data_IF_590055698533
#
_entry.id   IF_590055698533
#
_cell.length_a   1.000
_cell.length_b   1.000
_cell.length_c   1.000
_cell.angle_alpha   90.00
_cell.angle_beta   90.00
_cell.angle_gamma   90.00
#
_symmetry.space_group_name_H-M   'P 1'
#
loop_
_entity.id
_entity.type
_entity.pdbx_description
1 polymer ?
#
# COMPACT_ATOMS: atom_id res chain seq x y z
N UNK A 1 -46.90 -76.52 -33.55
CA UNK A 1 -48.29 -75.61 -33.12
C UNK A 1 -48.62 -74.26 -32.86
N UNK A 2 -48.89 -73.23 -33.59
CA UNK A 2 -49.13 -71.89 -33.97
C UNK A 2 -48.14 -70.66 -33.28
N UNK A 3 -47.65 -70.24 -34.29
CA UNK A 3 -46.85 -68.87 -34.00
C UNK A 3 -47.37 -68.17 -34.06
N UNK A 4 -47.73 -66.47 -32.91
CA UNK A 4 -48.21 -65.43 -33.06
C UNK A 4 -46.84 -64.69 -33.58
N UNK A 5 -46.55 -64.01 -34.25
CA UNK A 5 -45.35 -62.51 -34.18
C UNK A 5 -46.57 -61.36 -33.44
N UNK A 6 -45.61 -60.42 -33.18
CA UNK A 6 -45.85 -59.48 -32.18
C UNK A 6 -45.09 -58.08 -33.17
N UNK A 7 -45.36 -57.71 -34.06
CA UNK A 7 -44.91 -56.39 -34.73
C UNK A 7 -44.99 -54.84 -34.18
N UNK A 8 -43.75 -55.10 -33.24
CA UNK A 8 -44.11 -53.69 -32.19
C UNK A 8 -43.42 -52.45 -33.59
N UNK A 9 -44.39 -51.68 -33.77
CA UNK A 9 -44.43 -50.48 -34.67
C UNK A 9 -42.84 -49.36 -33.93
N UNK A 10 -42.09 -48.92 -34.16
CA UNK A 10 -41.15 -47.69 -33.99
C UNK A 10 -41.44 -47.24 -34.28
N UNK A 11 -41.99 -45.61 -33.02
CA UNK A 11 -42.18 -44.36 -33.72
C UNK A 11 -40.66 -43.70 -34.63
N UNK A 12 -40.85 -43.65 -35.67
CA UNK A 12 -40.19 -42.41 -36.44
C UNK A 12 -39.82 -41.05 -35.56
N UNK A 13 -38.38 -40.96 -35.47
CA UNK A 13 -37.52 -40.22 -34.65
C UNK A 13 -38.29 -38.88 -35.31
N UNK A 14 -38.52 -37.88 -34.84
CA UNK A 14 -39.21 -36.63 -35.30
C UNK A 14 -37.90 -36.08 -35.56
N UNK A 15 -37.55 -35.16 -36.57
CA UNK A 15 -36.29 -34.03 -37.15
C UNK A 15 -36.69 -33.18 -36.08
N UNK A 16 -35.34 -32.99 -35.35
CA UNK A 16 -35.26 -31.91 -34.50
C UNK A 16 -34.51 -30.74 -35.58
N UNK A 17 -35.24 -29.72 -36.13
CA UNK A 17 -35.37 -28.73 -36.61
C UNK A 17 -33.94 -27.85 -35.87
N UNK A 18 -32.90 -27.73 -36.39
CA UNK A 18 -31.85 -26.99 -35.73
C UNK A 18 -32.40 -25.76 -35.31
N UNK A 19 -32.40 -25.17 -34.50
CA UNK A 19 -32.62 -23.66 -34.71
C UNK A 19 -31.29 -22.86 -34.93
N UNK A 20 -31.26 -22.41 -36.15
CA UNK A 20 -29.88 -21.51 -36.34
C UNK A 20 -30.13 -20.43 -35.19
N UNK A 21 -28.60 -20.30 -34.77
CA UNK A 21 -28.16 -19.41 -33.90
C UNK A 21 -28.79 -17.93 -34.39
N UNK A 22 -29.74 -16.97 -33.62
CA UNK A 22 -29.81 -15.23 -34.39
C UNK A 22 -28.46 -15.09 -34.84
N UNK A 23 -28.72 -14.21 -35.68
CA UNK A 23 -27.80 -13.51 -36.40
C UNK A 23 -26.64 -12.66 -35.24
N UNK A 24 -25.70 -12.84 -35.04
CA UNK A 24 -24.67 -11.60 -33.69
C UNK A 24 -24.75 -10.54 -34.20
N UNK A 25 -25.90 -9.75 -33.58
CA UNK A 25 -25.44 -8.21 -33.66
C UNK A 25 -24.01 -7.53 -34.01
N UNK A 26 -23.09 -7.22 -34.82
CA UNK A 26 -21.69 -6.83 -34.70
C UNK A 26 -21.55 -5.77 -33.70
N UNK A 27 -20.79 -5.78 -32.27
CA UNK A 27 -20.61 -5.16 -31.15
C UNK A 27 -20.20 -4.06 -31.78
N UNK A 28 -20.36 -3.04 -31.54
CA UNK A 28 -20.10 -1.64 -32.06
C UNK A 28 -18.35 -1.41 -31.58
N UNK A 29 -17.99 -1.78 -33.08
CA UNK A 29 -16.21 -1.58 -32.57
C UNK A 29 -15.67 -0.20 -32.14
N UNK A 30 -15.62 -0.16 -30.35
CA UNK A 30 -14.77 0.87 -29.81
C UNK A 30 -13.98 1.66 -30.75
N UNK A 31 -14.00 2.82 -31.59
CA UNK A 31 -12.55 3.28 -32.01
C UNK A 31 -11.33 3.69 -31.08
N UNK A 32 -10.49 2.37 -30.82
CA UNK A 32 -9.91 2.94 -30.52
C UNK A 32 -8.74 4.47 -30.98
N UNK A 33 -8.65 5.38 -29.90
CA UNK A 33 -7.91 6.50 -30.38
C UNK A 33 -6.50 6.21 -30.89
N UNK A 34 -6.31 7.41 -31.87
CA UNK A 34 -5.45 6.90 -32.13
C UNK A 34 -4.15 7.04 -31.80
N UNK A 35 -2.53 6.77 -32.07
CA UNK A 35 -1.77 6.51 -31.29
C UNK A 35 -1.38 8.51 -31.07
N UNK A 36 -1.36 9.19 -31.81
CA UNK A 36 -1.25 10.47 -31.36
C UNK A 36 -2.21 10.78 -30.29
N UNK A 37 -3.57 10.73 -30.11
CA UNK A 37 -4.37 11.36 -29.18
C UNK A 37 -3.93 10.51 -28.12
N UNK A 38 -3.58 8.93 -27.98
CA UNK A 38 -3.17 8.21 -26.59
C UNK A 38 -1.47 9.24 -26.15
N UNK A 39 -0.40 9.52 -26.94
CA UNK A 39 0.25 10.17 -26.60
C UNK A 39 0.02 12.10 -26.29
N UNK A 40 -0.73 12.63 -26.57
CA UNK A 40 -1.33 13.24 -26.14
C UNK A 40 -1.95 13.35 -24.93
N UNK A 41 -2.90 12.27 -24.66
CA UNK A 41 -3.64 12.30 -23.54
C UNK A 41 -2.41 11.83 -22.48
N UNK A 42 -1.19 11.16 -22.86
CA UNK A 42 -0.50 10.54 -21.18
C UNK A 42 0.12 11.83 -21.01
N UNK A 43 0.98 12.20 -22.32
CA UNK A 43 1.68 13.97 -22.26
C UNK A 43 1.07 15.08 -21.30
N UNK A 44 -0.15 14.94 -21.67
CA UNK A 44 -1.09 15.84 -20.60
C UNK A 44 -1.25 15.47 -19.03
N UNK A 45 -1.43 14.21 -18.85
CA UNK A 45 -1.46 13.71 -18.01
C UNK A 45 0.08 13.79 -16.83
N UNK A 46 0.78 13.04 -17.52
CA UNK A 46 2.31 13.25 -17.20
C UNK A 46 2.64 14.89 -16.02
N UNK A 47 1.93 15.69 -17.63
CA UNK A 47 2.27 17.13 -16.88
C UNK A 47 1.59 17.68 -16.02
N UNK A 48 0.39 16.88 -15.69
CA UNK A 48 -0.29 17.56 -14.42
C UNK A 48 0.04 16.40 -13.20
N UNK A 49 0.40 15.68 -13.30
CA UNK A 49 1.07 15.07 -12.31
C UNK A 49 2.32 15.14 -11.85
N UNK A 50 3.07 15.98 -12.58
CA UNK A 50 5.00 16.58 -12.78
C UNK A 50 4.54 18.25 -12.26
N UNK A 51 3.38 18.71 -12.24
CA UNK A 51 3.06 20.16 -12.10
C UNK A 51 3.60 20.37 -10.31
N UNK A 52 3.37 19.47 -9.29
CA UNK A 52 3.33 19.85 -8.00
C UNK A 52 4.67 19.37 -7.14
N UNK A 53 5.50 18.64 -8.21
CA UNK A 53 6.61 17.82 -7.88
C UNK A 53 7.53 19.04 -8.77
N UNK A 54 7.37 19.54 -9.84
CA UNK A 54 8.35 20.29 -10.42
C UNK A 54 8.43 21.86 -9.11
N UNK A 55 6.87 22.39 -8.67
CA UNK A 55 6.67 23.50 -8.22
C UNK A 55 7.56 23.15 -6.82
N UNK A 56 7.52 21.86 -6.30
CA UNK A 56 8.47 21.78 -5.25
C UNK A 56 9.55 21.67 -4.89
N UNK A 57 10.53 21.36 -6.21
CA UNK A 57 12.12 20.94 -6.72
C UNK A 57 12.32 22.47 -6.82
N UNK A 58 11.83 23.16 -7.21
CA UNK A 58 11.88 24.96 -8.14
C UNK A 58 12.13 25.65 -7.29
N UNK A 59 11.34 25.59 -6.26
CA UNK A 59 10.95 26.45 -5.07
C UNK A 59 11.61 25.82 -3.29
N UNK A 60 12.18 24.91 -3.65
CA UNK A 60 13.02 24.28 -2.70
C UNK A 60 14.58 25.01 -3.07
N UNK A 61 14.87 25.96 -4.44
CA UNK A 61 16.38 26.28 -4.66
C UNK A 61 16.22 28.29 -5.00
N UNK A 62 15.28 28.56 -4.46
CA UNK A 62 13.98 29.75 -4.60
C UNK A 62 14.17 30.73 -3.46
N UNK A 63 15.15 31.97 -3.16
CA UNK A 63 14.61 32.74 -2.41
C UNK A 63 12.93 33.42 -1.96
N UNK A 64 12.68 33.27 -1.03
CA UNK A 64 11.69 33.99 -0.52
C UNK A 64 10.48 34.58 -1.34
N UNK A 65 11.46 35.79 -1.72
CA UNK A 65 10.89 37.17 -2.69
C UNK A 65 10.27 36.68 -3.98
N UNK A 66 11.23 35.69 -4.44
CA UNK A 66 10.59 35.33 -5.95
C UNK A 66 9.83 34.39 -5.45
N UNK A 67 9.83 33.26 -4.82
CA UNK A 67 8.77 32.74 -4.78
C UNK A 67 7.51 32.93 -4.76
N UNK A 68 7.43 34.22 -3.66
CA UNK A 68 6.42 35.11 -3.79
C UNK A 68 5.82 35.73 -4.97
N UNK A 69 6.86 36.26 -5.91
CA UNK A 69 6.40 36.85 -6.90
C UNK A 69 6.43 36.20 -7.99
N UNK A 70 6.59 34.97 -8.32
CA UNK A 70 6.27 33.50 -9.45
C UNK A 70 6.95 32.46 -9.29
N UNK A 71 6.28 31.66 -8.20
CA UNK A 71 6.18 30.43 -8.13
C UNK A 71 6.80 29.13 -9.12
N UNK A 72 6.14 29.68 -10.50
CA UNK A 72 6.26 28.77 -11.60
C UNK A 72 7.64 28.95 -12.02
N UNK A 73 8.79 30.10 -12.52
CA UNK A 73 9.56 30.23 -12.98
C UNK A 73 10.73 29.46 -12.47
N UNK A 74 11.99 29.14 -13.18
CA UNK A 74 12.87 28.23 -12.90
C UNK A 74 13.83 29.29 -11.93
N UNK A 75 14.82 28.19 -10.99
CA UNK A 75 15.44 29.40 -9.76
C UNK A 75 16.55 29.74 -10.22
N UNK A 76 16.57 31.22 -10.80
CA UNK A 76 17.66 31.75 -11.18
C UNK A 76 18.01 32.89 -10.82
N UNK A 77 19.18 33.53 -9.94
CA UNK A 77 20.02 32.49 -9.57
C UNK A 77 19.56 31.67 -8.36
N UNK A 78 19.96 30.10 -8.42
CA UNK A 78 19.63 28.77 -7.59
C UNK A 78 20.33 29.13 -6.07
N UNK A 79 19.63 29.39 -5.08
CA UNK A 79 20.20 29.58 -3.38
C UNK A 79 20.25 27.83 -2.59
N UNK A 80 20.76 27.50 -2.11
CA UNK A 80 21.09 26.35 -0.78
C UNK A 80 20.20 26.82 0.09
N UNK A 81 19.62 28.17 0.28
CA UNK A 81 20.27 28.67 1.65
C UNK A 81 18.86 27.95 2.35
N UNK A 82 17.64 27.99 1.43
CA UNK A 82 16.37 27.06 1.73
C UNK A 82 16.51 26.02 2.59
N UNK A 83 17.44 25.01 1.83
CA UNK A 83 18.01 23.62 2.63
C UNK A 83 19.06 23.44 3.58
N UNK A 84 19.93 24.55 3.75
CA UNK A 84 20.81 25.13 4.85
C UNK A 84 20.18 25.30 5.81
N UNK A 85 18.78 26.40 5.88
CA UNK A 85 18.31 26.42 6.72
C UNK A 85 17.43 25.39 7.45
N UNK A 86 16.82 24.82 6.39
CA UNK A 86 15.85 23.68 6.85
C UNK A 86 16.62 22.80 8.12
N UNK A 87 17.44 22.42 7.40
CA UNK A 87 18.97 21.24 8.03
C UNK A 87 19.44 21.82 9.66
N UNK A 88 19.98 23.57 9.59
CA UNK A 88 20.50 24.76 10.84
C UNK A 88 19.55 24.36 11.64
N UNK A 89 17.95 24.24 11.84
CA UNK A 89 16.93 24.61 12.45
C UNK A 89 16.83 24.43 13.85
N UNK A 90 16.88 25.36 15.11
CA UNK A 90 17.17 24.88 16.21
C UNK A 90 16.60 23.93 16.84
N UNK A 91 15.09 23.70 16.37
CA UNK A 91 14.36 22.44 16.64
C UNK A 91 14.80 21.12 16.05
N UNK A 92 15.85 21.04 15.47
CA UNK A 92 16.83 19.88 14.87
C UNK A 92 15.56 19.33 13.86
N UNK A 93 14.42 19.62 13.61
CA UNK A 93 13.52 19.06 12.94
C UNK A 93 13.36 17.70 11.60
N UNK A 94 14.82 18.27 10.75
CA UNK A 94 14.80 17.56 10.02
C UNK A 94 15.89 15.94 10.18
N UNK A 95 16.46 16.37 10.87
CA UNK A 95 17.61 14.95 11.47
C UNK A 95 16.89 13.96 12.44
N UNK A 96 15.47 14.75 13.16
CA UNK A 96 15.28 13.89 14.24
C UNK A 96 13.75 13.63 13.49
N UNK A 97 13.01 14.33 12.92
CA UNK A 97 12.06 14.12 12.00
C UNK A 97 12.15 13.01 11.29
N UNK A 98 13.55 13.08 10.34
CA UNK A 98 13.70 11.93 9.46
C UNK A 98 13.70 10.75 9.87
N UNK A 99 14.84 10.68 11.12
CA UNK A 99 14.88 9.64 12.01
C UNK A 99 14.17 9.04 12.53
N UNK A 100 12.92 9.77 13.33
CA UNK A 100 12.10 9.73 13.78
C UNK A 100 10.76 8.37 12.80
N UNK A 101 10.78 9.33 11.71
CA UNK A 101 10.08 8.18 10.80
C UNK A 101 10.27 6.91 10.22
N UNK A 102 11.72 7.02 10.04
CA UNK A 102 12.60 5.49 9.94
C UNK A 102 12.59 4.85 10.82
N UNK A 103 12.35 5.17 12.18
CA UNK A 103 12.29 4.19 13.57
C UNK A 103 10.93 3.80 12.93
N UNK A 104 10.06 4.72 13.08
CA UNK A 104 8.32 4.12 13.54
C UNK A 104 7.99 3.19 11.79
N UNK A 105 8.56 3.48 10.90
CA UNK A 105 8.28 2.74 9.60
C UNK A 105 9.06 1.33 9.70
N UNK A 106 9.83 1.60 9.52
CA UNK A 106 10.95 0.05 9.59
C UNK A 106 10.60 -0.95 11.41
N UNK A 107 10.08 -0.54 12.65
CA UNK A 107 9.95 -0.99 13.36
C UNK A 107 8.64 -1.94 13.28
N UNK A 108 7.62 -0.86 12.59
CA UNK A 108 6.03 -1.28 12.58
C UNK A 108 6.06 -2.50 11.26
N UNK A 109 6.50 -2.10 10.07
CA UNK A 109 6.67 -2.75 8.78
C UNK A 109 7.36 -4.27 9.62
N UNK A 110 8.64 -4.18 10.11
CA UNK A 110 9.22 -5.34 10.69
C UNK A 110 8.84 -6.35 11.94
N UNK A 111 7.50 -5.80 12.60
CA UNK A 111 6.47 -6.22 13.04
C UNK A 111 5.27 -6.87 12.34
N UNK A 112 4.93 -6.50 11.62
CA UNK A 112 3.69 -6.47 10.59
C UNK A 112 3.64 -7.24 9.71
N UNK A 113 4.54 -7.80 8.98
CA UNK A 113 5.30 -8.47 8.03
C UNK A 113 5.22 -9.94 8.53
N UNK A 114 5.61 -10.41 9.45
CA UNK A 114 6.14 -11.43 10.13
C UNK A 114 5.01 -12.07 10.44
N UNK A 115 4.48 -11.04 11.57
CA UNK A 115 3.14 -11.36 12.25
C UNK A 115 1.75 -12.12 11.20
N UNK A 116 1.49 -10.57 9.98
CA UNK A 116 0.79 -10.72 9.29
C UNK A 116 0.97 -12.16 7.98
N UNK A 117 1.96 -12.50 7.81
CA UNK A 117 2.25 -13.58 6.81
C UNK A 117 2.20 -15.32 7.54
N UNK A 118 2.39 -14.79 9.10
CA UNK A 118 2.36 -16.20 9.73
C UNK A 118 1.08 -16.37 10.27
N UNK A 119 0.37 -15.29 10.58
CA UNK A 119 -1.10 -15.62 10.78
C UNK A 119 -1.93 -16.18 9.67
N UNK A 120 -1.63 -15.20 8.02
CA UNK A 120 -1.97 -15.61 7.05
C UNK A 120 -1.58 -17.05 6.77
N UNK A 121 -0.87 -17.83 6.62
CA UNK A 121 -0.21 -18.90 6.48
C UNK A 121 -1.18 -19.84 7.46
N UNK A 122 -1.28 -19.33 8.78
CA UNK A 122 -2.01 -20.54 9.51
C UNK A 122 -3.94 -20.56 8.95
N UNK A 123 -4.02 -18.81 8.82
CA UNK A 123 -5.77 -19.22 8.31
C UNK A 123 -5.46 -19.52 7.22
N UNK A 124 -4.80 -19.50 6.16
CA UNK A 124 -5.11 -19.88 4.62
C UNK A 124 -5.00 -21.43 4.76
N UNK A 125 -4.75 -22.20 5.45
CA UNK A 125 -4.73 -24.06 5.88
C UNK A 125 -5.77 -24.37 6.56
N UNK A 126 -6.67 -23.26 7.13
CA UNK A 126 -7.94 -23.93 7.67
C UNK A 126 -9.20 -23.44 6.57
N UNK A 127 -10.36 -24.46 7.28
CA UNK A 127 -11.40 -24.10 5.97
C UNK A 127 -12.95 -23.87 7.34
N UNK A 128 -13.74 -23.49 6.96
CA UNK A 128 -15.27 -23.88 8.08
C UNK A 128 -15.29 -22.16 8.32
N UNK A 129 -16.49 -22.07 8.98
CA UNK A 129 -16.86 -20.95 9.70
C UNK A 129 -15.76 -19.90 10.20
N UNK A 130 -15.10 -20.33 10.84
CA UNK A 130 -14.26 -19.29 11.66
C UNK A 130 -13.44 -18.67 10.92
N UNK A 131 -12.89 -19.51 10.06
CA UNK A 131 -12.28 -19.06 8.71
C UNK A 131 -12.43 -17.98 8.09
N UNK A 132 -13.59 -18.12 7.73
CA UNK A 132 -14.51 -17.40 7.10
C UNK A 132 -14.82 -15.79 8.32
N UNK A 133 -15.30 -15.88 9.03
CA UNK A 133 -15.81 -14.89 10.22
C UNK A 133 -14.17 -13.93 10.25
N UNK A 134 -12.74 -14.87 10.40
CA UNK A 134 -11.49 -14.03 10.82
C UNK A 134 -11.20 -13.03 9.44
N UNK A 135 -11.72 -13.16 8.30
CA UNK A 135 -11.82 -12.92 7.10
C UNK A 135 -12.59 -11.83 6.43
N UNK A 136 -13.67 -12.10 7.33
CA UNK A 136 -15.08 -10.93 7.32
C UNK A 136 -14.24 -9.48 8.32
N UNK A 137 -14.05 -10.30 9.26
CA UNK A 137 -13.45 -8.98 10.27
C UNK A 137 -12.07 -8.23 9.89
N UNK A 138 -11.64 -9.01 9.46
CA UNK A 138 -10.16 -8.33 9.11
C UNK A 138 -10.71 -7.86 7.80
N UNK A 139 -11.41 -7.80 6.67
CA UNK A 139 -11.96 -6.94 5.78
C UNK A 139 -12.95 -5.72 6.17
N UNK A 140 -13.72 -5.87 7.34
CA UNK A 140 -13.75 -4.84 7.86
C UNK A 140 -13.19 -3.69 8.54
N UNK A 141 -12.28 -4.42 9.15
CA UNK A 141 -10.95 -3.62 9.59
C UNK A 141 -10.19 -2.69 8.36
N UNK A 142 -10.38 -2.76 7.71
CA UNK A 142 -10.08 -2.06 6.33
C UNK A 142 -11.00 -1.05 5.79
N UNK A 143 -12.12 -1.50 6.31
CA UNK A 143 -12.79 -0.29 5.45
C UNK A 143 -12.98 0.60 6.99
N UNK A 144 -12.83 0.50 7.99
CA UNK A 144 -12.75 1.04 9.38
C UNK A 144 -11.98 2.45 9.28
N UNK A 145 -12.40 4.11 8.53
CA UNK A 145 -11.32 5.19 8.83
C UNK A 145 -10.51 5.15 10.04
N UNK A 146 -8.81 5.60 9.69
CA UNK A 146 -8.01 5.38 10.58
C UNK A 146 -8.73 6.59 12.01
N UNK A 147 -9.08 7.43 11.38
CA UNK A 147 -10.02 8.53 12.70
C UNK A 147 -10.53 7.99 13.19
N UNK A 148 -11.81 7.20 13.05
CA UNK A 148 -12.56 6.86 13.64
C UNK A 148 -12.08 6.03 14.99
N UNK A 149 -11.22 5.51 15.07
CA UNK A 149 -10.15 4.42 15.48
C UNK A 149 -9.30 5.31 16.70
N UNK A 150 -8.93 6.33 16.05
CA UNK A 150 -8.16 7.28 16.84
C UNK A 150 -8.11 7.09 18.44
N UNK A 151 -9.12 8.16 18.49
CA UNK A 151 -9.72 8.10 20.43
C UNK A 151 -9.50 6.74 21.01
N UNK A 152 -10.30 5.93 20.38
CA UNK A 152 -10.02 4.14 21.01
C UNK A 152 -8.60 4.23 20.99
N UNK A 153 -8.43 4.12 19.78
CA UNK A 153 -6.39 3.21 20.32
C UNK A 153 -5.89 4.64 21.45
N UNK A 154 -5.83 5.65 21.63
CA UNK A 154 -5.14 6.59 22.30
C UNK A 154 -6.05 6.61 24.00
N UNK A 155 -7.13 5.81 23.84
CA UNK A 155 -7.53 5.43 25.62
C UNK A 155 -6.67 4.07 25.90
N UNK A 156 -6.70 3.10 25.11
CA UNK A 156 -6.05 1.92 25.27
C UNK A 156 -4.52 2.24 25.66
N UNK A 157 -3.60 3.05 24.41
CA UNK A 157 -2.42 3.02 24.83
C UNK A 157 -2.46 4.02 26.26
N UNK A 158 -2.90 4.62 26.39
CA UNK A 158 -3.41 5.49 28.26
C UNK A 158 -3.10 4.68 29.06
N UNK A 159 -4.62 3.39 28.75
CA UNK A 159 -4.42 2.32 29.92
C UNK A 159 -3.19 1.38 30.31
N UNK A 160 -2.76 1.26 29.08
CA UNK A 160 -1.47 0.58 29.43
C UNK A 160 -0.24 1.22 29.26
N UNK A 161 -0.41 2.81 29.52
CA UNK A 161 0.78 3.07 30.08
C UNK A 161 1.91 3.54 28.39
N UNK A 162 1.60 3.53 27.82
CA UNK A 162 2.10 3.10 25.81
C UNK A 162 1.52 5.01 25.15
N UNK A 163 0.52 5.86 25.95
CA UNK A 163 0.88 7.11 25.50
C UNK A 163 2.06 7.47 25.33
N UNK A 164 2.08 8.82 24.33
CA UNK A 164 2.85 9.73 24.41
C UNK A 164 4.14 8.93 23.85
N UNK A 165 4.65 7.63 23.17
CA UNK A 165 5.44 6.43 23.50
C UNK A 165 6.11 6.25 21.39
N UNK A 166 7.03 6.35 21.45
CA UNK A 166 6.81 5.59 19.94
C UNK A 166 6.06 3.97 20.15
N UNK A 167 7.19 3.27 21.24
CA UNK A 167 6.35 1.90 21.58
C UNK A 167 4.66 2.05 21.07
N UNK A 168 4.32 2.77 21.76
CA UNK A 168 2.50 2.79 21.68
C UNK A 168 2.43 3.20 20.36
N UNK A 169 2.76 4.25 19.45
CA UNK A 169 2.43 4.81 18.06
C UNK A 169 2.91 3.31 17.34
N UNK A 170 3.89 2.27 17.46
CA UNK A 170 4.12 1.11 16.65
C UNK A 170 3.11 -0.12 17.09
N UNK A 171 2.66 -0.14 17.98
CA UNK A 171 1.65 -0.80 18.88
C UNK A 171 0.26 -0.21 17.76
N UNK A 172 0.06 1.06 18.05
CA UNK A 172 -1.22 1.31 17.12
C UNK A 172 -1.13 1.32 15.32
N UNK A 173 0.14 1.07 15.30
CA UNK A 173 0.57 0.98 13.46
C UNK A 173 -0.14 -0.56 13.29
N UNK A 174 0.35 -1.62 14.80
CA UNK A 174 0.29 -2.78 14.22
C UNK A 174 -1.53 -3.42 14.35
N UNK A 175 -1.99 -2.66 15.84
CA UNK A 175 -3.34 -2.97 15.80
C UNK A 175 -4.59 -2.45 15.00
N UNK A 176 -4.11 -1.25 13.90
CA UNK A 176 -4.71 -1.05 13.09
C UNK A 176 -4.89 -1.67 11.55
N UNK A 177 -5.32 -0.92 10.73
CA UNK A 177 -5.97 -1.38 9.37
C UNK A 177 -4.60 -1.59 8.44
N UNK A 178 -3.78 -1.88 8.63
CA UNK A 178 -2.17 -1.76 8.44
C UNK A 178 -2.12 -3.20 8.48
N UNK A 179 -1.97 -4.13 9.33
CA UNK A 179 -2.24 -5.96 9.89
C UNK A 179 -3.40 -6.29 8.79
N UNK A 180 -4.54 -5.89 8.97
CA UNK A 180 -5.21 -6.21 8.00
C UNK A 180 -5.12 -6.27 6.19
N UNK A 181 -4.45 -5.21 5.58
CA UNK A 181 -3.87 -5.01 4.85
C UNK A 181 -3.14 -6.41 4.29
N UNK A 182 -2.19 -6.37 5.28
CA UNK A 182 -0.77 -7.09 4.83
C UNK A 182 -1.39 -8.77 5.29
N UNK A 183 -2.21 -8.69 6.13
CA UNK A 183 -2.81 -10.53 5.62
C UNK A 183 -4.02 -10.57 4.85
N UNK A 184 -4.64 -9.56 4.28
CA UNK A 184 -5.42 -9.48 2.61
C UNK A 184 -4.23 -10.00 1.87
N UNK A 185 -3.66 -9.37 1.66
CA UNK A 185 -2.43 -9.47 0.76
C UNK A 185 -1.63 -10.99 0.92
N UNK A 186 -1.46 -11.69 1.84
CA UNK A 186 -0.75 -12.28 2.31
C UNK A 186 -1.98 -13.38 1.82
N UNK A 187 -2.91 -13.45 2.40
CA UNK A 187 -3.74 -14.62 1.91
C UNK A 187 -4.53 -14.80 0.43
N UNK A 188 -4.30 -13.91 -0.07
CA UNK A 188 -4.22 -13.80 -1.69
C UNK A 188 -3.37 -14.54 -2.14
N UNK A 189 -2.16 -14.61 -1.70
CA UNK A 189 -0.72 -15.04 -2.53
C UNK A 189 -0.74 -16.64 -1.94
N UNK A 190 -1.02 -16.96 -0.42
CA UNK A 190 -0.93 -17.79 0.08
C UNK A 190 -1.60 -19.08 -0.79
N UNK A 191 -2.94 -18.60 -1.14
CA UNK A 191 -3.32 -19.33 -1.95
C UNK A 191 -2.90 -20.43 -3.34
N UNK A 192 -1.94 -19.54 -4.03
CA UNK A 192 -1.33 -19.94 -4.80
C UNK A 192 -0.06 -21.29 -4.41
N UNK A 193 0.03 -21.18 -3.56
CA UNK A 193 1.01 -22.20 -2.87
C UNK A 193 0.63 -23.17 -2.58
N UNK A 194 1.03 -24.28 -3.88
CA UNK A 194 0.43 -25.99 -4.00
C UNK A 194 0.24 -26.41 -1.91
N UNK A 195 -0.63 -27.20 -2.09
CA UNK A 195 -0.48 -27.88 -0.51
C UNK A 195 0.13 -28.95 -0.23
N UNK A 196 0.84 -29.73 -1.93
CA UNK A 196 1.58 -30.76 -1.61
C UNK A 196 2.76 -30.45 -1.27
N UNK A 197 3.35 -29.67 -1.39
CA UNK A 197 4.78 -28.64 -1.15
C UNK A 197 4.52 -28.52 0.24
N UNK A 198 3.59 -28.36 1.27
CA UNK A 198 3.56 -27.99 2.58
C UNK A 198 3.07 -29.67 2.95
N UNK A 199 2.57 -30.17 2.65
CA UNK A 199 2.41 -31.05 2.79
C UNK A 199 3.57 -32.89 3.16
N UNK A 200 4.42 -32.59 1.71
CA UNK A 200 5.87 -32.51 1.22
C UNK A 200 6.82 -32.45 2.35
N UNK A 201 6.79 -31.69 2.84
CA UNK A 201 7.87 -30.74 4.16
C UNK A 201 7.27 -31.33 5.57
N UNK A 202 6.17 -31.78 5.81
CA UNK A 202 5.71 -32.29 6.68
C UNK A 202 6.04 -33.48 7.26
N UNK A 203 5.98 -34.68 6.03
CA UNK A 203 6.18 -35.97 6.05
C UNK A 203 7.97 -36.24 6.39
N UNK A 204 8.64 -34.86 5.69
CA UNK A 204 10.01 -34.55 6.08
C UNK A 204 10.29 -33.82 7.46
N UNK A 205 9.40 -34.30 8.68
CA UNK A 205 9.44 -33.31 9.91
C UNK A 205 9.57 -32.14 9.81
N UNK A 206 9.10 -31.35 9.05
CA UNK A 206 9.67 -29.71 9.24
C UNK A 206 8.19 -29.33 10.04
N UNK A 207 8.62 -28.89 11.14
CA UNK A 207 8.05 -27.59 12.18
C UNK A 207 7.09 -26.88 11.10
N UNK A 208 5.73 -26.19 11.36
CA UNK A 208 4.91 -25.06 10.67
C UNK A 208 5.92 -23.76 11.11
N UNK A 209 6.35 -24.00 11.58
CA UNK A 209 7.75 -22.41 11.89
C UNK A 209 8.75 -22.62 11.02
N UNK A 210 8.91 -23.84 10.75
CA UNK A 210 10.18 -23.54 10.14
C UNK A 210 9.61 -24.05 8.07
N UNK A 211 8.07 -24.88 7.85
CA UNK A 211 7.44 -24.91 6.88
C UNK A 211 7.60 -23.00 6.05
N UNK A 212 6.98 -22.35 7.36
CA UNK A 212 6.47 -20.71 7.41
C UNK A 212 7.80 -20.08 6.76
N UNK A 213 8.90 -20.08 7.40
CA UNK A 213 9.66 -19.46 7.07
C UNK A 213 10.56 -20.00 6.09
N UNK A 214 10.91 -21.00 5.57
CA UNK A 214 12.34 -21.38 4.97
C UNK A 214 11.42 -21.92 3.88
N UNK A 215 10.06 -22.62 3.89
CA UNK A 215 9.27 -23.02 2.16
C UNK A 215 8.32 -21.74 2.12
N UNK A 216 7.29 -21.43 2.89
CA UNK A 216 6.69 -20.35 1.98
C UNK A 216 6.98 -19.23 2.10
N UNK A 217 7.56 -18.31 3.21
CA UNK A 217 7.77 -17.17 2.43
C UNK A 217 9.17 -16.51 1.73
N UNK A 218 9.96 -17.53 1.22
CA UNK A 218 10.34 -17.54 -0.10
C UNK A 218 9.59 -17.32 -1.54
N UNK A 219 8.76 -18.16 -1.42
CA UNK A 219 7.66 -18.19 -2.52
C UNK A 219 6.51 -17.18 -2.68
N UNK A 220 6.30 -16.32 -1.62
CA UNK A 220 5.55 -15.67 -1.65
C UNK A 220 6.42 -13.75 -1.42
N UNK A 221 7.34 -14.14 -1.70
CA UNK A 221 8.37 -12.67 -1.77
C UNK A 221 7.71 -11.39 -2.68
N UNK A 222 7.13 -11.99 -3.55
CA UNK A 222 6.52 -10.45 -4.10
C UNK A 222 5.34 -9.84 -3.51
N UNK A 223 4.48 -10.77 -2.66
CA UNK A 223 3.48 -10.25 -1.60
C UNK A 223 4.48 -9.32 -0.83
N UNK A 224 5.51 -10.35 -0.36
CA UNK A 224 6.32 -9.34 0.82
C UNK A 224 6.63 -8.35 0.12
N UNK A 225 6.96 -8.10 -0.61
CA UNK A 225 7.27 -6.89 -1.69
C UNK A 225 6.05 -5.79 -1.34
N UNK A 226 5.42 -6.43 -2.11
CA UNK A 226 3.98 -5.24 -2.27
C UNK A 226 3.83 -4.63 -0.54
N UNK A 227 3.41 -5.88 0.36
CA UNK A 227 3.10 -5.17 1.59
C UNK A 227 4.62 -4.20 2.41
N UNK A 228 5.41 -4.37 2.30
CA UNK A 228 6.67 -3.62 2.36
C UNK A 228 6.35 -2.26 1.84
N UNK A 229 6.69 -2.08 1.10
CA UNK A 229 6.25 -0.88 -0.13
C UNK A 229 5.08 0.00 0.19
N UNK A 230 3.72 -0.78 0.70
CA UNK A 230 2.59 -0.11 0.79
C UNK A 230 2.38 0.18 2.19
N UNK A 231 3.05 -0.48 3.33
CA UNK A 231 2.77 0.06 4.77
C UNK A 231 4.32 0.88 5.08
N UNK A 232 5.70 0.70 4.15
CA UNK A 232 5.94 1.87 4.25
C UNK A 232 5.52 3.39 3.70
N UNK A 233 5.07 3.46 2.73
CA UNK A 233 4.87 4.67 2.21
C UNK A 233 3.45 5.06 3.09
N UNK A 234 2.81 4.04 3.38
CA UNK A 234 1.68 5.08 4.63
C UNK A 234 1.94 5.26 6.15
N UNK A 235 2.85 4.14 6.54
CA UNK A 235 3.33 4.88 7.98
C UNK A 235 4.43 5.78 7.80
N UNK A 236 4.98 6.25 6.33
CA UNK A 236 5.84 7.44 6.15
C UNK A 236 4.99 8.85 6.50
N UNK A 237 3.87 8.60 5.22
CA UNK A 237 2.98 9.63 5.23
C UNK A 237 2.06 10.42 6.70
N UNK A 238 1.78 8.95 7.20
CA UNK A 238 0.80 8.85 8.13
C UNK A 238 1.15 10.62 8.88
N UNK A 239 -0.20 11.26 9.62
CA UNK A 239 0.39 12.33 10.32
C UNK A 239 -1.07 12.40 11.66
N UNK A 240 -1.64 11.65 11.48
CA UNK A 240 -3.46 11.86 12.56
C UNK A 240 -2.50 11.07 13.75
N UNK A 241 -2.24 9.87 13.80
CA UNK A 241 -1.51 8.54 14.48
C UNK A 241 -0.13 9.23 15.24
N UNK A 242 0.48 10.08 14.85
CA UNK A 242 1.79 10.39 14.99
C UNK A 242 1.72 12.02 16.00
N UNK A 243 0.55 12.57 15.28
CA UNK A 243 0.35 13.82 16.24
C UNK A 243 0.01 13.92 17.60
N UNK A 244 -1.32 12.73 17.50
CA UNK A 244 -2.19 12.53 18.55
C UNK A 244 -1.30 11.90 19.50
N UNK A 245 -0.84 10.50 19.36
CA UNK A 245 -0.36 9.51 20.14
C UNK A 245 1.11 9.52 20.74
N UNK A 246 2.10 10.43 20.06
CA UNK A 246 3.21 11.04 20.43
C UNK A 246 3.30 12.44 20.98
N UNK A 247 2.03 13.32 20.27
CA UNK A 247 1.70 14.65 21.24
C UNK A 247 3.61 15.79 20.78
N UNK A 248 3.36 16.95 21.47
CA UNK A 248 4.39 17.71 21.32
C UNK A 248 5.73 17.50 22.28
N UNK A 249 5.73 16.51 22.87
CA UNK A 249 6.75 16.09 24.28
C UNK A 249 7.85 15.40 23.79
N UNK A 250 7.38 14.27 23.15
CA UNK A 250 7.91 12.93 22.35
C UNK A 250 9.14 13.45 21.20
N UNK A 251 8.50 14.13 20.52
CA UNK A 251 9.47 14.44 19.26
C UNK A 251 8.78 14.27 17.71
N UNK A 252 8.97 14.74 17.13
CA UNK A 252 7.72 14.76 15.75
C UNK A 252 8.69 13.74 14.65
N UNK A 253 7.39 13.09 14.42
CA UNK A 253 7.97 12.61 12.78
C UNK A 253 8.23 13.90 11.71
N UNK A 254 8.47 13.67 10.63
CA UNK A 254 8.77 14.21 9.25
C UNK A 254 7.55 15.31 8.82
N UNK A 255 6.43 14.30 8.88
CA UNK A 255 5.16 14.85 8.40
C UNK A 255 4.42 15.96 9.54
N UNK A 256 5.00 15.38 10.58
CA UNK A 256 4.26 16.44 11.77
C UNK A 256 4.87 17.52 11.90
N UNK A 257 6.15 17.35 11.86
CA UNK A 257 7.32 18.29 11.76
C UNK A 257 7.05 19.73 10.80
N UNK A 258 6.82 19.34 10.02
CA UNK A 258 6.33 19.98 8.30
C UNK A 258 4.91 20.77 8.78
N UNK A 259 3.90 20.34 9.15
CA UNK A 259 2.85 20.82 9.28
C UNK A 259 2.94 21.53 10.32
N UNK A 260 3.82 21.63 11.42
CA UNK A 260 4.20 22.48 12.77
C UNK A 260 4.82 23.60 11.81
N UNK A 261 5.88 23.73 10.62
CA UNK A 261 6.33 24.66 10.21
C UNK A 261 5.23 25.74 9.91
N UNK A 262 3.79 25.17 9.86
CA UNK A 262 3.03 26.18 8.98
C UNK A 262 2.37 26.99 10.17
N UNK A 263 3.43 28.35 10.51
CA UNK A 263 3.19 29.21 11.66
C UNK A 263 1.67 29.71 11.22
N UNK A 264 1.54 30.24 11.92
CA UNK A 264 -0.21 30.91 12.15
C UNK A 264 -0.33 32.41 11.38
N UNK A 265 0.36 32.80 11.57
CA UNK A 265 0.78 34.24 10.97
C UNK A 265 1.63 34.51 10.36
N UNK A 266 2.52 33.92 9.51
CA UNK A 266 3.64 33.78 8.79
C UNK A 266 4.10 32.76 8.32
N UNK A 267 4.28 32.06 6.81
CA UNK A 267 5.00 30.70 6.46
C UNK A 267 6.01 31.58 5.35
N UNK A 268 7.33 30.84 6.35
CA UNK A 268 8.64 30.96 4.88
C UNK A 268 7.88 29.94 4.45
N UNK A 269 7.99 30.46 2.68
CA UNK A 269 7.75 29.67 1.58
C UNK A 269 9.59 28.67 1.60
N UNK A 270 10.26 29.41 1.48
CA UNK A 270 11.56 29.42 1.42
C UNK A 270 11.76 27.86 2.01
N UNK A 271 11.84 28.00 3.29
CA UNK A 271 11.89 26.82 4.40
C UNK A 271 10.85 25.73 3.92
N UNK A 272 9.66 26.36 3.84
CA UNK A 272 8.67 24.82 3.82
C UNK A 272 8.77 24.24 2.65
N UNK A 273 9.49 24.39 1.27
CA UNK A 273 9.73 24.11 0.47
C UNK A 273 11.08 23.19 0.57
N UNK A 274 11.91 23.59 1.20
CA UNK A 274 13.31 22.98 1.54
C UNK A 274 13.01 21.98 2.65
N UNK A 275 11.97 22.12 3.45
CA UNK A 275 11.73 20.68 4.18
C UNK A 275 11.14 19.77 3.15
N UNK A 276 10.07 20.20 2.58
CA UNK A 276 9.30 19.24 1.99
C UNK A 276 10.71 18.79 0.80
N UNK A 277 11.42 19.09 0.66
CA UNK A 277 12.34 18.55 -0.62
C UNK A 277 13.42 17.31 0.20
N UNK A 278 13.79 17.53 1.43
CA UNK A 278 14.51 16.63 1.90
C UNK A 278 13.93 15.73 3.38
N UNK A 279 12.20 15.97 3.38
CA UNK A 279 11.52 15.05 3.68
C UNK A 279 10.74 13.93 2.33
N UNK A 280 10.98 14.43 1.24
CA UNK A 280 10.69 13.24 0.42
C UNK A 280 11.88 12.93 -0.52
N UNK A 281 13.14 12.93 -0.56
CA UNK A 281 14.17 12.48 -1.10
C UNK A 281 14.26 11.23 -0.28
N UNK A 282 14.14 11.35 0.60
CA UNK A 282 14.46 9.86 1.25
C UNK A 282 13.13 8.55 1.14
N UNK A 283 11.98 8.86 0.74
CA UNK A 283 10.70 7.80 0.34
C UNK A 283 11.30 7.88 -1.16
N UNK A 284 11.87 8.78 -2.18
CA UNK A 284 11.68 8.48 -3.31
C UNK A 284 13.48 8.13 -3.60
N UNK A 285 14.16 8.08 -2.77
CA UNK A 285 15.30 6.82 -3.08
C UNK A 285 15.00 5.59 -2.70
N UNK A 286 14.17 5.54 -1.95
CA UNK A 286 13.51 4.22 -1.36
C UNK A 286 12.93 3.45 -2.44
N UNK A 287 12.36 4.15 -2.87
CA UNK A 287 11.55 3.60 -4.11
C UNK A 287 11.92 3.04 -5.46
N UNK A 288 12.79 4.12 -5.66
CA UNK A 288 13.97 4.02 -6.98
C UNK A 288 14.43 2.55 -6.53
N UNK A 289 15.58 2.27 -5.32
CA UNK A 289 15.95 0.70 -5.20
C UNK A 289 15.16 -0.56 -5.24
N UNK A 290 13.58 0.22 -5.34
CA UNK A 290 12.91 -1.67 -5.23
C UNK A 290 12.04 -1.22 -6.50
N UNK A 291 11.93 -0.61 -7.29
CA UNK A 291 10.52 0.06 -7.89
C UNK A 291 10.79 -1.37 -8.78
N UNK A 292 11.52 -1.87 -9.16
CA UNK A 292 11.55 -3.20 -10.13
C UNK A 292 11.12 -3.90 -9.58
N UNK A 293 11.08 -4.72 -8.09
CA UNK A 293 10.29 -5.77 -7.36
C UNK A 293 8.64 -4.95 -6.91
N UNK A 294 8.77 -4.21 -7.05
CA UNK A 294 7.05 -4.02 -7.20
C UNK A 294 6.26 -3.40 -8.65
N UNK A 295 6.73 -3.46 -10.06
CA UNK A 295 6.03 -3.69 -10.37
C UNK A 295 6.57 -5.43 -11.16
N UNK A 296 6.65 -6.26 -10.29
CA UNK A 296 6.88 -7.22 -10.70
C UNK A 296 5.54 -7.88 -9.68
N UNK A 297 5.56 -6.93 -8.54
CA UNK A 297 4.67 -7.76 -7.85
C UNK A 297 3.03 -7.54 -8.24
N UNK A 298 2.83 -6.65 -9.03
CA UNK A 298 1.66 -5.92 -9.80
C UNK A 298 1.44 -6.59 -10.50
N UNK A 299 1.92 -6.96 -11.60
CA UNK A 299 1.71 -7.68 -12.60
C UNK A 299 1.69 -9.09 -12.21
N UNK A 300 1.84 -9.73 -11.74
CA UNK A 300 2.07 -11.22 -11.31
C UNK A 300 0.88 -11.32 -10.74
N UNK A 301 -0.44 -10.29 -9.88
CA UNK A 301 -1.35 -10.56 -9.53
C UNK A 301 -2.81 -9.96 -10.54
N UNK A 302 -2.06 -9.51 -11.64
CA UNK A 302 -3.29 -9.04 -12.60
C UNK A 302 -3.51 -10.06 -13.71
N UNK A 303 -2.65 -11.13 -14.12
CA UNK A 303 -2.67 -11.87 -15.57
C UNK A 303 -3.36 -13.53 -15.03
N UNK A 304 -4.35 -13.31 -13.60
CA UNK A 304 -5.46 -14.92 -13.37
C UNK A 304 -6.62 -14.06 -13.95
#
# INVERSE_FOLDING_TARGET
MTTIGDTRDRPTAGGRTALTPPPETPSPRRRRPSGRTRVLVAAAVTLVFAAPIYLMLVNAFKPQERILGNPVAPPWPPTLDNLTEALSRPDNLIPLGLRNSLIVAVCSVALIVPLGSAFSFYISRRSGRVKAAILVALSAGLMIPPQVTLLPTIRILTWIGLDHSYPGLILANLGGGYLSFAVFVYVGFMRSVPDEIVQAARLDGASGLRIWWQIVMPLVRPATATVVIFLTLWIWNDFLNPLFILGPLQGQTITTGLYLTIGQYSVDYGQLFGIMFLAGALPVVGYLTVQKQFVAGLTSGASK
#
